data_IF_326831834884
#
_entry.id   IF_326831834884
#
_cell.length_a   1.000
_cell.length_b   1.000
_cell.length_c   1.000
_cell.angle_alpha   90.00
_cell.angle_beta   90.00
_cell.angle_gamma   90.00
#
_symmetry.space_group_name_H-M   'P 1'
#
loop_
_entity.id
_entity.type
_entity.pdbx_description
1 polymer ?
#
# COMPACT_ATOMS: atom_id res chain seq x y z
N UNK A 1 -4.18 17.12 17.80
CA UNK A 1 -3.94 18.09 19.23
C UNK A 1 -5.28 17.21 19.83
N UNK A 2 -4.71 17.09 21.42
CA UNK A 2 -5.66 16.53 22.04
C UNK A 2 -6.88 17.29 22.28
N UNK A 3 -7.90 17.34 21.57
CA UNK A 3 -9.01 18.63 21.61
C UNK A 3 -9.90 18.31 22.69
N UNK A 4 -9.68 18.91 24.25
CA UNK A 4 -9.74 18.99 25.14
C UNK A 4 -11.40 19.74 25.23
N UNK A 5 -12.50 19.45 25.98
CA UNK A 5 -13.96 19.61 25.48
C UNK A 5 -14.08 21.60 26.40
N UNK A 6 -12.74 20.92 27.89
CA UNK A 6 -12.68 22.40 28.95
C UNK A 6 -11.12 22.18 29.12
N UNK A 7 -10.43 23.34 29.84
CA UNK A 7 -9.37 23.63 30.24
C UNK A 7 -9.36 22.55 31.85
N UNK A 8 -10.46 22.25 32.08
CA UNK A 8 -10.53 21.17 33.43
C UNK A 8 -9.65 20.29 33.00
N UNK A 9 -10.23 19.53 31.79
CA UNK A 9 -9.43 18.09 31.53
C UNK A 9 -7.93 18.27 31.54
N UNK A 10 -7.48 19.53 30.94
CA UNK A 10 -5.84 19.39 30.96
C UNK A 10 -5.46 19.82 32.43
N UNK A 11 -6.18 20.42 33.23
CA UNK A 11 -5.48 20.69 34.57
C UNK A 11 -5.16 19.35 35.26
N UNK A 12 -6.95 18.26 35.08
CA UNK A 12 -7.10 16.93 35.47
C UNK A 12 -6.19 16.58 35.41
N UNK A 13 -5.45 16.08 34.64
CA UNK A 13 -4.47 15.20 33.86
C UNK A 13 -3.42 15.50 34.55
N UNK A 14 -3.05 16.75 33.82
CA UNK A 14 -1.83 17.65 34.47
C UNK A 14 -1.59 17.24 36.46
N UNK A 15 -2.86 17.47 37.51
CA UNK A 15 -2.74 17.76 38.45
C UNK A 15 -2.49 15.88 39.11
N UNK A 16 -3.64 14.80 38.14
CA UNK A 16 -3.34 13.66 38.84
C UNK A 16 -1.83 12.93 38.20
N UNK A 17 -1.40 13.04 36.95
CA UNK A 17 -0.19 12.83 36.68
C UNK A 17 1.10 13.07 37.57
N UNK A 18 1.22 14.42 37.97
CA UNK A 18 2.04 15.09 38.79
C UNK A 18 1.90 14.25 40.43
N UNK A 19 0.84 14.41 40.67
CA UNK A 19 0.52 13.83 42.39
C UNK A 19 0.72 12.20 42.38
N UNK A 20 0.25 11.53 41.43
CA UNK A 20 0.59 9.93 41.06
C UNK A 20 2.12 9.76 41.56
N UNK A 21 2.87 10.49 40.37
CA UNK A 21 4.54 10.71 40.29
C UNK A 21 5.19 11.04 41.77
N UNK A 22 4.55 11.77 42.50
CA UNK A 22 4.87 12.25 43.78
C UNK A 22 4.22 11.19 45.18
N UNK A 23 3.18 10.79 44.61
CA UNK A 23 2.08 9.91 45.87
C UNK A 23 3.77 8.22 45.70
N UNK A 24 3.96 8.07 44.46
CA UNK A 24 5.46 6.87 44.17
C UNK A 24 6.49 7.12 45.08
N UNK A 25 7.14 8.33 45.06
CA UNK A 25 8.05 9.03 45.85
C UNK A 25 7.68 8.54 47.22
N UNK A 26 6.61 8.78 47.71
CA UNK A 26 6.61 9.03 48.89
C UNK A 26 6.25 7.72 49.52
N UNK A 27 5.50 7.03 49.07
CA UNK A 27 5.00 5.18 49.09
C UNK A 27 6.79 4.99 49.07
N UNK A 28 7.93 5.20 48.01
CA UNK A 28 9.14 4.65 48.28
C UNK A 28 9.49 5.03 49.89
N UNK A 29 9.72 6.43 50.03
CA UNK A 29 9.93 7.11 51.52
C UNK A 29 9.64 6.26 52.66
N UNK A 30 7.97 6.20 52.56
CA UNK A 30 7.28 4.97 53.72
C UNK A 30 7.49 3.89 53.92
N UNK A 31 8.02 3.14 52.77
CA UNK A 31 8.11 1.56 52.68
C UNK A 31 9.81 0.97 53.09
N UNK A 32 10.40 2.43 52.89
CA UNK A 32 12.20 2.36 53.28
C UNK A 32 12.31 2.95 54.51
N UNK A 33 11.26 3.05 55.64
CA UNK A 33 11.05 3.60 56.90
C UNK A 33 10.22 2.70 57.34
N UNK A 34 9.32 1.80 56.94
CA UNK A 34 8.86 1.03 58.00
C UNK A 34 9.44 -0.26 58.40
N UNK A 35 9.17 0.05 59.68
CA UNK A 35 9.66 -1.27 60.55
C UNK A 35 8.94 -2.43 60.61
N UNK A 36 8.72 -3.20 59.68
CA UNK A 36 8.08 -4.53 60.58
C UNK A 36 8.38 -5.31 61.84
N UNK A 37 7.18 -5.68 62.40
CA UNK A 37 7.89 -6.95 63.43
C UNK A 37 8.35 -8.07 62.41
N UNK A 38 9.45 -8.37 63.22
CA UNK A 38 10.07 -10.05 62.84
C UNK A 38 9.95 -10.93 63.65
N UNK A 39 9.89 -12.55 63.65
CA UNK A 39 10.14 -13.22 64.28
C UNK A 39 11.49 -13.06 64.44
N UNK A 40 12.27 -13.63 65.50
CA UNK A 40 13.56 -14.17 65.67
C UNK A 40 14.70 -14.81 64.32
N UNK A 41 13.71 -15.05 63.59
CA UNK A 41 14.61 -15.81 62.38
C UNK A 41 14.39 -14.65 61.19
N UNK A 42 14.03 -13.70 61.39
CA UNK A 42 13.83 -12.14 60.64
C UNK A 42 12.78 -12.29 59.17
N UNK A 43 11.86 -13.42 60.20
CA UNK A 43 10.55 -13.57 58.74
C UNK A 43 9.24 -12.80 59.80
N UNK A 44 8.34 -12.66 58.74
CA UNK A 44 7.34 -12.11 59.25
C UNK A 44 6.35 -12.98 60.00
N UNK A 45 6.61 -14.20 59.91
CA UNK A 45 6.08 -15.33 61.70
C UNK A 45 5.35 -15.62 61.10
N UNK A 46 4.32 -15.47 59.55
CA UNK A 46 3.54 -16.15 59.05
C UNK A 46 4.00 -16.99 58.20
N UNK A 47 3.70 -18.39 57.84
CA UNK A 47 3.85 -19.63 57.28
C UNK A 47 2.68 -20.09 56.25
N UNK A 48 3.24 -19.95 55.01
CA UNK A 48 2.01 -19.83 53.58
C UNK A 48 2.37 -21.09 52.79
N UNK A 49 1.88 -22.25 52.24
CA UNK A 49 1.98 -23.30 51.92
C UNK A 49 2.98 -24.53 52.09
N UNK A 50 3.03 -24.43 53.96
CA UNK A 50 4.10 -25.34 53.92
C UNK A 50 5.35 -24.52 54.63
N UNK A 51 5.98 -23.91 53.99
CA UNK A 51 7.51 -23.74 54.01
C UNK A 51 7.77 -22.51 53.63
N UNK A 52 6.83 -21.83 52.86
CA UNK A 52 7.01 -20.48 52.10
C UNK A 52 6.78 -19.12 53.75
N UNK A 53 7.76 -18.50 53.62
CA UNK A 53 8.00 -17.33 54.85
C UNK A 53 8.58 -16.29 53.65
N UNK A 54 7.70 -15.20 54.55
CA UNK A 54 8.43 -13.76 53.95
C UNK A 54 9.53 -13.20 54.62
N UNK A 55 10.29 -12.92 53.85
CA UNK A 55 11.61 -11.98 54.48
C UNK A 55 11.62 -10.89 54.63
N UNK A 56 11.49 -10.31 55.80
CA UNK A 56 11.54 -8.55 56.36
C UNK A 56 13.36 -7.94 55.87
N UNK A 57 13.82 -8.05 54.59
CA UNK A 57 14.60 -7.60 53.90
C UNK A 57 14.60 -5.80 53.74
N UNK A 58 15.75 -5.00 53.69
CA UNK A 58 15.72 -3.73 53.56
C UNK A 58 15.87 -4.34 51.94
N UNK A 59 15.35 -3.10 51.07
CA UNK A 59 15.12 -2.51 49.52
C UNK A 59 16.72 -2.51 48.94
N UNK A 60 17.35 -3.17 48.07
CA UNK A 60 18.09 -3.20 47.52
C UNK A 60 18.50 -1.88 47.65
N UNK A 61 19.76 -0.92 48.10
CA UNK A 61 20.18 0.13 47.65
C UNK A 61 20.21 0.56 46.47
N UNK A 62 20.92 0.11 45.37
CA UNK A 62 20.84 0.06 43.90
C UNK A 62 19.46 0.05 43.06
N UNK A 63 18.29 -0.73 43.90
CA UNK A 63 16.77 -0.76 43.34
C UNK A 63 15.99 0.32 43.77
N UNK A 64 16.59 1.16 44.58
CA UNK A 64 16.17 2.28 45.21
C UNK A 64 16.38 3.54 44.33
N UNK A 65 17.97 3.81 44.49
CA UNK A 65 18.29 4.31 43.57
C UNK A 65 17.61 4.83 42.14
N UNK A 66 18.01 3.32 41.34
CA UNK A 66 17.08 3.31 40.00
C UNK A 66 15.67 3.85 40.53
N UNK A 67 14.80 3.23 40.97
CA UNK A 67 13.93 4.01 41.33
C UNK A 67 13.36 5.29 41.38
N UNK A 68 14.47 5.97 41.98
CA UNK A 68 14.42 7.30 41.86
C UNK A 68 14.34 8.74 40.81
N UNK A 69 16.00 7.90 39.94
CA UNK A 69 16.29 8.37 38.78
C UNK A 69 14.88 8.27 37.79
N UNK A 70 13.98 6.95 37.94
CA UNK A 70 13.00 6.97 37.05
C UNK A 70 12.25 8.18 37.21
N UNK A 71 11.37 8.53 38.45
CA UNK A 71 10.87 9.47 39.08
C UNK A 71 11.60 10.66 38.37
N UNK A 72 12.90 11.38 38.73
CA UNK A 72 13.26 12.30 38.05
C UNK A 72 13.54 12.47 36.26
N UNK A 73 13.48 11.46 35.83
CA UNK A 73 13.15 11.21 34.40
C UNK A 73 11.99 11.60 34.06
N UNK A 74 11.13 11.03 34.42
CA UNK A 74 9.66 11.39 34.48
C UNK A 74 9.11 12.82 34.37
N UNK A 75 9.80 13.57 35.37
CA UNK A 75 9.73 15.13 35.65
C UNK A 75 10.55 15.80 34.80
N UNK A 76 11.53 15.67 34.27
CA UNK A 76 12.59 16.03 33.20
C UNK A 76 12.10 15.64 31.73
N UNK A 77 11.25 14.72 31.52
CA UNK A 77 10.04 14.16 29.99
C UNK A 77 8.93 15.20 30.10
N UNK A 78 8.53 15.08 31.39
CA UNK A 78 6.97 15.71 30.82
C UNK A 78 7.41 17.09 31.13
N UNK A 79 8.48 18.08 31.73
CA UNK A 79 9.05 19.50 31.08
C UNK A 79 9.44 19.68 30.06
N UNK A 80 10.19 18.53 29.16
CA UNK A 80 10.26 18.52 27.88
C UNK A 80 9.31 18.20 26.90
N UNK A 81 8.46 17.26 26.81
CA UNK A 81 7.95 17.02 25.66
C UNK A 81 6.71 17.40 26.68
N UNK A 82 5.74 16.95 25.62
CA UNK A 82 4.29 17.03 25.54
C UNK A 82 3.61 15.87 26.65
N UNK A 83 2.62 16.20 27.72
CA UNK A 83 2.60 15.21 28.32
C UNK A 83 1.50 15.58 29.79
N UNK A 84 1.58 16.87 30.28
CA UNK A 84 0.81 17.15 30.74
C UNK A 84 -0.12 18.41 30.59
N UNK A 85 -1.37 17.45 30.19
CA UNK A 85 -2.47 18.27 29.92
C UNK A 85 -1.95 19.14 28.46
N UNK A 86 -2.39 20.37 28.51
CA UNK A 86 -2.18 20.94 26.87
C UNK A 86 -0.75 21.75 27.25
N UNK A 87 0.35 21.76 28.14
CA UNK A 87 1.47 22.28 28.35
C UNK A 87 2.72 20.91 26.96
N UNK A 88 2.30 21.87 26.47
CA UNK A 88 3.48 21.58 25.20
C UNK A 88 4.86 21.25 25.01
N UNK A 89 5.37 21.17 26.15
CA UNK A 89 7.01 20.81 26.89
C UNK A 89 7.59 22.81 26.57
N UNK A 90 8.86 22.22 26.83
CA UNK A 90 9.73 23.34 26.91
C UNK A 90 10.49 23.19 25.12
N UNK A 91 10.35 22.08 24.33
CA UNK A 91 10.86 21.32 23.14
C UNK A 91 9.80 22.04 22.13
N UNK A 92 8.56 22.46 22.53
CA UNK A 92 7.69 22.35 21.38
C UNK A 92 7.72 21.36 20.31
N UNK A 93 7.71 19.83 21.09
CA UNK A 93 7.94 18.81 20.21
C UNK A 93 6.42 18.64 19.78
N UNK A 94 6.01 17.80 18.76
CA UNK A 94 5.12 16.82 18.10
C UNK A 94 5.23 15.92 17.59
N UNK A 95 4.69 14.69 17.50
CA UNK A 95 4.93 13.47 16.59
C UNK A 95 4.34 14.08 15.16
N UNK A 96 3.39 14.50 14.93
CA UNK A 96 3.36 15.17 13.55
C UNK A 96 4.41 16.28 13.05
N UNK A 97 4.77 17.18 14.06
CA UNK A 97 6.14 18.07 13.83
C UNK A 97 7.17 17.56 13.15
N UNK A 98 7.60 16.52 14.47
CA UNK A 98 8.74 15.73 13.92
C UNK A 98 8.57 14.44 12.67
N UNK A 99 7.97 14.23 12.39
CA UNK A 99 7.08 13.33 11.00
C UNK A 99 6.98 13.67 9.78
N UNK A 100 6.49 15.33 9.60
CA UNK A 100 6.94 16.16 8.51
C UNK A 100 8.05 16.70 8.39
N UNK A 101 8.96 17.59 9.35
CA UNK A 101 10.33 17.51 9.57
C UNK A 101 11.05 16.34 8.69
N UNK A 102 10.81 15.37 8.83
CA UNK A 102 11.57 13.70 8.36
C UNK A 102 11.28 13.85 7.01
N UNK A 103 9.85 14.04 6.33
CA UNK A 103 9.44 14.08 5.07
C UNK A 103 9.58 14.77 4.57
N UNK A 104 9.47 15.75 4.91
CA UNK A 104 10.98 17.35 4.32
C UNK A 104 11.82 17.14 3.79
N UNK A 105 12.67 16.67 5.00
CA UNK A 105 14.40 16.83 4.80
C UNK A 105 14.73 15.11 3.94
N UNK A 106 13.91 14.45 3.72
CA UNK A 106 13.54 12.72 3.06
C UNK A 106 13.37 13.71 1.13
N UNK A 107 12.40 14.01 1.75
CA UNK A 107 12.26 14.56 0.01
C UNK A 107 13.15 15.85 -0.71
N UNK A 108 13.79 16.51 0.10
CA UNK A 108 14.70 17.17 0.05
C UNK A 108 15.83 16.34 -0.08
N UNK A 109 16.23 15.71 0.25
CA UNK A 109 17.47 14.66 0.26
C UNK A 109 17.63 14.29 -1.05
N UNK A 110 16.12 13.60 -2.05
CA UNK A 110 16.18 12.91 -2.89
C UNK A 110 15.72 13.55 -4.32
N UNK A 111 15.38 14.99 -3.56
CA UNK A 111 14.18 15.67 -4.83
C UNK A 111 16.00 15.95 -6.10
N UNK A 112 17.47 16.05 -6.00
CA UNK A 112 18.11 16.30 -7.13
C UNK A 112 18.25 15.21 -7.50
N UNK A 113 17.71 14.21 -7.45
CA UNK A 113 17.79 12.97 -8.28
C UNK A 113 16.73 12.43 -8.94
N UNK A 114 15.61 12.97 -8.66
CA UNK A 114 14.49 12.75 -9.42
C UNK A 114 14.50 14.17 -10.48
N UNK A 115 15.12 15.24 -9.89
CA UNK A 115 14.74 16.22 -10.75
C UNK A 115 15.81 16.10 -11.87
N UNK A 116 16.99 15.28 -11.76
CA UNK A 116 17.89 14.22 -12.93
C UNK A 116 16.90 13.39 -13.86
N UNK A 117 16.12 12.75 -13.61
CA UNK A 117 15.04 11.90 -14.27
C UNK A 117 13.78 12.69 -14.95
N UNK A 118 13.36 13.65 -13.92
CA UNK A 118 12.38 14.63 -14.82
C UNK A 118 12.18 15.08 -16.02
N UNK A 119 13.87 15.74 -16.19
CA UNK A 119 14.21 16.10 -17.32
C UNK A 119 14.30 15.71 -18.94
N UNK A 120 14.41 13.96 -18.08
CA UNK A 120 14.68 13.07 -19.45
C UNK A 120 13.42 12.75 -19.91
N UNK A 121 13.38 12.30 -20.97
CA UNK A 121 12.43 11.50 -22.01
C UNK A 121 12.22 10.46 -21.49
N UNK A 122 10.72 9.51 -20.92
CA UNK A 122 10.62 8.66 -20.43
C UNK A 122 11.83 7.09 -21.20
N UNK A 123 11.95 7.06 -22.37
CA UNK A 123 12.74 5.91 -23.11
C UNK A 123 14.31 6.36 -22.61
N UNK A 124 14.90 7.48 -22.58
CA UNK A 124 16.17 7.92 -21.78
C UNK A 124 16.13 7.59 -20.09
N UNK A 125 15.27 7.54 -19.69
CA UNK A 125 14.68 7.07 -18.42
C UNK A 125 14.97 5.39 -17.95
N UNK A 126 14.10 5.00 -18.82
CA UNK A 126 14.12 3.74 -19.33
C UNK A 126 15.48 3.03 -19.72
N UNK A 127 16.35 3.91 -20.31
CA UNK A 127 17.98 3.02 -20.57
C UNK A 127 18.87 3.33 -19.28
N UNK A 128 18.24 4.23 -18.06
CA UNK A 128 19.45 4.45 -17.19
C UNK A 128 19.10 3.57 -16.37
N UNK A 129 20.64 2.45 -15.78
CA UNK A 129 20.43 1.89 -14.59
C UNK A 129 20.09 2.72 -13.44
N UNK A 130 20.57 3.35 -12.98
CA UNK A 130 20.12 4.13 -11.50
C UNK A 130 18.38 4.36 -12.02
N UNK A 131 18.06 4.90 -12.73
CA UNK A 131 16.19 5.53 -12.75
C UNK A 131 15.67 3.48 -12.49
N UNK A 132 16.38 2.68 -13.56
CA UNK A 132 15.41 1.58 -13.36
C UNK A 132 15.62 0.92 -12.02
N UNK A 133 16.80 0.73 -11.39
CA UNK A 133 16.67 0.28 -10.08
C UNK A 133 15.51 1.04 -9.00
N UNK A 134 15.37 2.11 -9.04
CA UNK A 134 14.05 2.91 -8.16
C UNK A 134 12.77 2.42 -9.25
N UNK A 135 12.49 2.28 -10.06
CA UNK A 135 11.35 2.10 -10.87
C UNK A 135 11.53 0.71 -10.44
N UNK A 136 11.68 -0.30 -9.99
CA UNK A 136 11.71 -1.47 -9.97
C UNK A 136 11.37 -1.71 -8.81
N UNK A 137 11.98 -0.71 -7.70
CA UNK A 137 11.88 -0.74 -6.05
C UNK A 137 10.31 -0.01 -5.29
N UNK A 138 10.12 0.63 -6.74
CA UNK A 138 8.62 1.63 -7.00
C UNK A 138 7.48 0.55 -7.18
N UNK A 139 7.95 -0.41 -8.20
CA UNK A 139 7.32 -1.22 -8.90
C UNK A 139 6.42 -2.56 -7.76
N UNK A 140 8.02 -2.78 -6.99
CA UNK A 140 7.75 -4.05 -6.00
C UNK A 140 7.17 -3.60 -4.73
N UNK A 141 7.50 -2.40 -4.49
CA UNK A 141 6.38 -2.40 -2.87
C UNK A 141 5.06 -1.73 -3.25
N UNK A 142 4.64 -1.36 -4.45
CA UNK A 142 3.46 -0.26 -4.85
C UNK A 142 2.75 -1.14 -6.18
N UNK A 143 2.88 -1.93 -7.01
CA UNK A 143 2.11 -2.78 -8.13
C UNK A 143 2.27 -4.27 -8.38
N UNK A 144 3.58 -4.82 -7.45
CA UNK A 144 3.83 -6.28 -7.65
C UNK A 144 2.68 -7.13 -7.17
N UNK A 145 2.09 -6.55 -6.06
CA UNK A 145 0.96 -7.37 -5.31
C UNK A 145 -0.07 -7.83 -6.74
N UNK A 146 -0.45 -6.92 -7.07
CA UNK A 146 -1.59 -7.12 -8.13
C UNK A 146 -1.20 -7.54 -9.52
N UNK A 147 0.26 -6.89 -10.15
CA UNK A 147 0.75 -7.44 -11.54
C UNK A 147 1.67 -8.17 -11.38
N UNK A 148 2.25 -9.44 -10.04
CA UNK A 148 3.66 -9.94 -10.25
C UNK A 148 4.50 -9.55 -9.72
N UNK A 149 5.49 -10.17 -9.26
CA UNK A 149 6.54 -9.37 -9.42
C UNK A 149 7.42 -9.87 -10.27
N UNK A 150 7.61 -10.08 -11.27
CA UNK A 150 7.74 -10.16 -12.60
C UNK A 150 7.23 -9.69 -13.51
N UNK A 151 6.32 -8.70 -13.03
CA UNK A 151 4.83 -7.84 -13.81
C UNK A 151 4.57 -8.53 -14.60
N UNK A 152 4.50 -9.72 -14.55
CA UNK A 152 3.45 -11.01 -15.76
C UNK A 152 1.81 -10.57 -15.34
N UNK A 153 1.51 -10.07 -14.47
CA UNK A 153 0.10 -10.35 -13.95
C UNK A 153 -0.40 -11.39 -13.51
N UNK A 154 -1.50 -11.83 -13.68
CA UNK A 154 -2.74 -12.59 -13.45
C UNK A 154 -4.00 -12.80 -13.88
N UNK A 155 -4.78 -13.95 -13.90
CA UNK A 155 -6.28 -13.91 -14.02
C UNK A 155 -7.19 -12.69 -13.82
N UNK A 156 -7.26 -11.81 -14.60
CA UNK A 156 -8.02 -10.07 -14.57
C UNK A 156 -7.28 -9.13 -14.75
N UNK A 157 -5.57 -9.22 -13.51
CA UNK A 157 -4.68 -8.08 -14.04
C UNK A 157 -3.71 -8.33 -15.34
N UNK A 158 -3.84 -7.31 -15.90
CA UNK A 158 -2.85 -7.12 -17.43
C UNK A 158 -1.55 -7.65 -17.00
N UNK A 159 -0.63 -8.07 -18.24
CA UNK A 159 1.00 -8.11 -17.98
C UNK A 159 0.74 -7.11 -18.24
N UNK A 160 2.34 -6.23 -17.50
CA UNK A 160 2.46 -5.32 -17.92
C UNK A 160 4.44 -5.53 -18.93
N UNK A 161 4.52 -6.76 -18.85
CA UNK A 161 5.78 -7.51 -19.63
C UNK A 161 5.61 -7.43 -21.36
N UNK A 162 4.40 -7.61 -21.37
CA UNK A 162 4.06 -8.14 -22.99
C UNK A 162 4.02 -6.48 -23.71
N UNK A 163 3.51 -6.91 -25.01
CA UNK A 163 3.23 -6.18 -26.18
C UNK A 163 1.85 -5.58 -26.06
N UNK A 164 0.73 -6.08 -25.43
CA UNK A 164 -0.45 -6.06 -25.41
C UNK A 164 -1.14 -5.25 -24.03
N UNK A 165 -1.73 -3.78 -24.40
CA UNK A 165 -1.97 -2.33 -23.93
C UNK A 165 -3.46 -2.31 -24.37
N UNK A 166 -4.29 -2.48 -23.20
CA UNK A 166 -5.45 -2.28 -22.86
C UNK A 166 -5.91 -0.78 -23.19
N UNK A 167 -5.13 0.31 -22.96
CA UNK A 167 -5.18 1.63 -22.83
C UNK A 167 -4.16 2.58 -23.94
N UNK A 168 -2.71 1.31 -24.23
CA UNK A 168 -2.32 2.11 -25.18
C UNK A 168 -0.63 2.05 -24.56
N UNK A 169 0.19 1.66 -25.15
CA UNK A 169 1.47 1.83 -24.58
C UNK A 169 2.54 2.58 -24.96
N UNK A 170 1.89 4.07 -24.91
CA UNK A 170 2.84 4.51 -25.11
C UNK A 170 3.15 5.39 -24.07
N UNK A 171 4.32 6.18 -23.58
CA UNK A 171 4.91 6.78 -22.34
C UNK A 171 3.86 7.44 -21.10
N UNK A 172 3.41 8.11 -22.33
CA UNK A 172 2.72 9.35 -21.85
C UNK A 172 1.12 8.88 -21.33
N UNK A 173 1.21 7.57 -21.93
CA UNK A 173 -0.33 6.69 -21.61
C UNK A 173 -0.32 6.30 -20.46
N UNK A 174 0.87 5.33 -20.39
CA UNK A 174 1.20 4.50 -18.81
C UNK A 174 1.49 5.57 -17.73
N UNK A 175 1.82 6.68 -18.20
CA UNK A 175 1.97 7.38 -16.90
C UNK A 175 0.90 8.28 -16.84
N UNK A 176 -0.37 8.49 -18.04
CA UNK A 176 -1.51 9.13 -17.23
C UNK A 176 -2.26 7.70 -16.29
N UNK A 177 -2.29 6.72 -16.88
CA UNK A 177 -2.84 5.19 -16.16
C UNK A 177 -1.97 5.21 -14.75
N UNK A 178 -1.19 5.43 -14.87
CA UNK A 178 -0.41 5.39 -13.39
C UNK A 178 -1.01 6.77 -12.51
N UNK A 179 -1.08 7.73 -12.95
CA UNK A 179 -1.18 9.07 -12.44
C UNK A 179 -2.77 9.17 -11.96
N UNK A 180 -4.18 8.75 -13.15
CA UNK A 180 -5.06 8.54 -12.68
C UNK A 180 -6.07 7.78 -12.31
N UNK A 181 -5.57 6.85 -12.41
CA UNK A 181 -5.92 5.13 -12.70
C UNK A 181 -6.70 4.60 -13.87
N UNK A 182 -7.42 3.78 -14.28
CA UNK A 182 -8.23 3.31 -14.99
C UNK A 182 -9.47 2.19 -14.55
N UNK A 183 -11.15 2.47 -15.49
CA UNK A 183 -11.77 2.01 -14.94
C UNK A 183 -12.18 1.40 -16.37
N UNK A 184 -12.16 -0.57 -16.40
CA UNK A 184 -13.22 -0.56 -17.37
C UNK A 184 -14.10 -1.20 -17.15
N UNK A 185 -14.91 -1.37 -18.08
CA UNK A 185 -15.97 -2.00 -18.16
C UNK A 185 -16.82 -2.71 -19.29
N UNK A 186 -16.89 -3.97 -18.87
CA UNK A 186 -17.48 -5.03 -19.88
C UNK A 186 -19.12 -4.93 -19.18
N UNK A 187 -20.67 -4.12 -19.69
CA UNK A 187 -21.59 -4.49 -19.33
C UNK A 187 -21.75 -6.06 -19.47
N UNK A 188 -22.59 -6.89 -18.77
CA UNK A 188 -23.32 -7.73 -19.19
C UNK A 188 -24.37 -7.39 -20.68
N UNK A 189 -24.02 -8.53 -21.40
CA UNK A 189 -24.27 -8.76 -22.55
C UNK A 189 -25.40 -9.65 -22.99
N UNK A 190 -25.27 -10.28 -21.83
CA UNK A 190 -26.57 -11.71 -22.58
C UNK A 190 -28.21 -11.13 -23.18
N UNK A 191 -28.65 -10.15 -22.59
CA UNK A 191 -29.68 -9.50 -23.34
C UNK A 191 -29.59 -9.20 -24.38
N UNK A 192 -28.57 -8.25 -24.43
CA UNK A 192 -28.04 -7.84 -26.07
C UNK A 192 -27.82 -8.44 -26.97
N UNK A 193 -27.44 -9.51 -26.36
CA UNK A 193 -26.94 -10.83 -27.68
C UNK A 193 -28.17 -11.56 -28.03
N UNK A 194 -29.25 -12.02 -27.06
CA UNK A 194 -30.35 -12.96 -27.43
C UNK A 194 -30.24 -14.13 -26.06
N UNK A 195 -30.85 -15.11 -26.65
CA UNK A 195 -30.94 -16.54 -26.07
C UNK A 195 -29.36 -16.72 -25.63
N UNK A 196 -29.39 -18.04 -24.65
CA UNK A 196 -28.12 -18.65 -24.59
C UNK A 196 -27.70 -19.34 -25.30
N UNK A 197 -28.11 -19.87 -26.47
CA UNK A 197 -27.74 -20.67 -27.83
C UNK A 197 -26.94 -19.58 -28.03
N UNK A 198 -27.03 -18.18 -28.49
CA UNK A 198 -26.77 -16.91 -29.35
C UNK A 198 -25.44 -16.69 -28.58
N UNK A 199 -25.42 -16.44 -27.44
CA UNK A 199 -24.29 -16.08 -26.44
C UNK A 199 -23.56 -17.52 -26.56
N UNK A 200 -23.62 -18.84 -26.80
CA UNK A 200 -22.40 -19.74 -27.16
C UNK A 200 -22.33 -19.80 -28.40
N UNK A 201 -23.32 -19.28 -29.40
CA UNK A 201 -22.81 -18.88 -31.46
C UNK A 201 -21.74 -17.77 -30.78
N UNK A 202 -22.15 -16.69 -30.28
CA UNK A 202 -20.91 -15.59 -29.86
C UNK A 202 -19.88 -16.19 -29.54
N UNK A 203 -19.74 -16.98 -28.45
CA UNK A 203 -18.90 -17.17 -28.07
C UNK A 203 -17.51 -18.09 -28.99
N UNK A 204 -18.23 -18.90 -30.09
CA UNK A 204 -17.67 -19.38 -30.89
C UNK A 204 -16.56 -18.70 -32.17
N UNK A 205 -17.62 -17.84 -32.25
CA UNK A 205 -17.44 -16.27 -32.89
C UNK A 205 -16.07 -15.98 -32.73
N UNK A 206 -16.22 -15.32 -31.31
CA UNK A 206 -14.60 -14.46 -29.99
C UNK A 206 -13.88 -15.75 -30.42
N UNK A 207 -13.57 -16.83 -30.34
CA UNK A 207 -12.72 -17.53 -30.44
C UNK A 207 -12.29 -18.20 -31.86
N UNK A 208 -13.13 -17.87 -33.03
CA UNK A 208 -12.53 -17.90 -34.53
C UNK A 208 -11.84 -16.30 -34.89
N UNK A 209 -11.98 -15.62 -34.22
CA UNK A 209 -11.31 -13.87 -34.32
C UNK A 209 -10.08 -14.20 -33.92
N UNK A 210 -9.19 -14.75 -32.47
CA UNK A 210 -7.84 -15.34 -32.19
C UNK A 210 -7.53 -16.76 -33.55
N UNK A 211 -8.05 -17.04 -34.43
CA UNK A 211 -7.97 -18.50 -34.42
C UNK A 211 -7.52 -19.49 -33.43
N UNK A 212 -8.64 -19.35 -32.56
CA UNK A 212 -8.51 -20.35 -31.58
C UNK A 212 -9.21 -21.56 -32.40
N UNK A 213 -9.44 -22.50 -31.75
CA UNK A 213 -10.60 -24.35 -31.77
C UNK A 213 -11.52 -23.41 -31.29
N UNK A 214 -12.38 -23.85 -32.62
CA UNK A 214 -13.61 -23.64 -32.45
C UNK A 214 -14.66 -24.27 -33.58
N UNK A 215 -16.14 -24.49 -32.87
CA UNK A 215 -16.74 -24.99 -34.22
C UNK A 215 -17.58 -23.83 -34.80
N UNK A 216 -17.24 -24.25 -36.02
CA UNK A 216 -17.28 -23.33 -37.77
C UNK A 216 -18.51 -22.95 -37.53
N UNK A 217 -19.77 -24.14 -37.62
CA UNK A 217 -21.12 -23.54 -37.73
C UNK A 217 -21.44 -22.65 -36.56
N UNK A 218 -21.12 -22.89 -35.38
CA UNK A 218 -21.40 -22.25 -34.33
C UNK A 218 -21.05 -20.52 -34.67
N UNK A 219 -19.41 -20.68 -34.75
CA UNK A 219 -18.99 -19.18 -35.34
C UNK A 219 -20.18 -18.38 -36.21
N UNK A 220 -20.65 -19.28 -37.64
CA UNK A 220 -21.15 -18.61 -38.52
C UNK A 220 -22.22 -18.04 -38.08
N UNK A 221 -23.11 -18.55 -37.60
CA UNK A 221 -24.54 -18.12 -36.43
C UNK A 221 -24.12 -16.99 -35.93
N UNK A 222 -22.80 -16.91 -35.08
CA UNK A 222 -22.40 -16.06 -33.69
C UNK A 222 -22.12 -14.40 -34.58
N UNK A 223 -21.68 -14.49 -36.03
CA UNK A 223 -21.01 -13.88 -36.28
C UNK A 223 -22.17 -12.74 -36.37
N UNK A 224 -22.87 -12.78 -36.63
CA UNK A 224 -24.23 -11.52 -36.87
C UNK A 224 -24.55 -11.25 -35.23
N UNK A 225 -24.59 -11.31 -34.72
CA UNK A 225 -24.90 -10.98 -32.78
C UNK A 225 -23.18 -10.05 -32.43
N UNK A 226 -21.92 -10.31 -33.03
CA UNK A 226 -21.23 -9.66 -32.58
C UNK A 226 -21.24 -8.28 -33.03
N UNK A 227 -22.49 -7.45 -33.76
CA UNK A 227 -22.65 -6.41 -34.27
C UNK A 227 -22.95 -5.35 -32.39
N UNK A 228 -23.26 -6.13 -31.31
CA UNK A 228 -23.50 -6.11 -30.26
C UNK A 228 -22.26 -5.13 -29.68
N UNK A 229 -21.00 -5.96 -29.74
CA UNK A 229 -19.86 -6.18 -29.41
C UNK A 229 -18.96 -4.93 -29.99
N UNK A 230 -19.12 -4.82 -31.11
CA UNK A 230 -18.19 -4.05 -32.11
C UNK A 230 -18.04 -2.28 -31.58
N UNK A 231 -19.19 -1.76 -31.14
CA UNK A 231 -19.48 -0.38 -30.17
C UNK A 231 -18.30 -0.43 -29.44
N UNK A 232 -17.37 -1.65 -28.91
CA UNK A 232 -16.41 -1.22 -27.94
C UNK A 232 -15.12 -2.34 -28.44
N UNK A 233 -15.37 -3.20 -29.07
CA UNK A 233 -14.21 -4.18 -29.54
C UNK A 233 -14.36 -3.79 -31.19
N UNK A 234 -14.47 -2.89 -31.39
CA UNK A 234 -14.10 -3.20 -32.85
C UNK A 234 -15.03 -3.48 -33.93
N UNK A 235 -15.64 -3.72 -35.23
CA UNK A 235 -15.90 -4.42 -36.42
C UNK A 235 -15.16 -5.92 -36.41
N UNK A 236 -13.77 -4.98 -36.44
CA UNK A 236 -12.74 -6.49 -36.66
C UNK A 236 -12.34 -7.26 -35.17
N UNK A 237 -12.89 -6.72 -33.90
CA UNK A 237 -12.59 -7.35 -32.91
C UNK A 237 -11.15 -6.82 -32.03
N UNK A 238 -10.28 -6.02 -33.07
CA UNK A 238 -9.50 -5.40 -32.28
C UNK A 238 -8.96 -4.66 -30.88
N UNK A 239 -10.64 -4.05 -30.52
CA UNK A 239 -10.07 -3.83 -29.23
C UNK A 239 -10.45 -2.28 -29.36
N UNK A 240 -10.03 -1.49 -28.17
CA UNK A 240 -10.11 0.36 -28.53
C UNK A 240 -9.41 0.85 -27.00
N UNK A 241 -8.76 1.21 -27.04
CA UNK A 241 -7.73 1.90 -26.22
C UNK A 241 -8.14 2.92 -25.81
N UNK A 242 -9.04 3.19 -26.18
CA UNK A 242 -9.71 4.91 -25.74
C UNK A 242 -11.08 4.37 -24.33
N UNK A 243 -11.33 3.11 -24.70
CA UNK A 243 -12.45 2.06 -23.62
C UNK A 243 -11.55 1.49 -23.02
N UNK A 244 -10.12 0.62 -23.15
CA UNK A 244 -9.68 0.00 -22.28
C UNK A 244 -9.91 -1.76 -22.77
N UNK A 245 -11.23 -1.55 -23.89
CA UNK A 245 -11.37 -2.94 -24.38
C UNK A 245 -10.42 -3.57 -24.84
N UNK A 246 -10.02 -4.57 -24.40
CA UNK A 246 -8.73 -5.95 -24.75
C UNK A 246 -9.09 -6.11 -26.67
N UNK A 247 -7.98 -6.34 -27.33
CA UNK A 247 -8.04 -7.12 -28.71
C UNK A 247 -8.82 -8.44 -28.20
N UNK A 248 -9.73 -8.80 -29.13
CA UNK A 248 -10.24 -10.56 -29.13
C UNK A 248 -9.47 -11.18 -30.49
N UNK A 249 -8.57 -10.80 -31.32
CA UNK A 249 -7.87 -11.29 -32.20
C UNK A 249 -6.40 -12.05 -32.09
N UNK A 250 -6.13 -11.77 -30.61
CA UNK A 250 -4.17 -12.19 -30.14
C UNK A 250 -5.23 -13.27 -29.39
N UNK A 251 -4.28 -13.83 -28.30
CA UNK A 251 -4.33 -14.87 -27.47
C UNK A 251 -3.77 -14.29 -26.71
N UNK A 252 -3.91 -13.33 -26.13
CA UNK A 252 -3.79 -12.43 -24.20
C UNK A 252 -5.21 -12.68 -23.79
N UNK A 253 -5.37 -13.63 -22.90
CA UNK A 253 -6.84 -13.75 -22.48
C UNK A 253 -7.24 -13.70 -21.10
N UNK A 254 -7.23 -12.35 -20.56
CA UNK A 254 -6.99 -11.48 -19.46
C UNK A 254 -7.75 -11.99 -18.74
N UNK A 255 -8.87 -12.84 -18.69
CA UNK A 255 -10.01 -12.93 -17.88
C UNK A 255 -10.71 -14.32 -18.09
N UNK A 256 -9.66 -15.53 -18.32
CA UNK A 256 -9.53 -16.60 -18.85
C UNK A 256 -10.09 -16.81 -20.18
N UNK A 257 -9.92 -18.12 -20.87
CA UNK A 257 -9.65 -18.69 -22.21
C UNK A 257 -10.81 -19.47 -22.40
N UNK A 258 -11.55 -19.70 -23.40
CA UNK A 258 -11.97 -20.73 -23.97
C UNK A 258 -13.70 -20.55 -23.72
N UNK A 259 -14.25 -21.39 -24.54
CA UNK A 259 -15.95 -20.59 -24.80
C UNK A 259 -16.68 -20.36 -23.47
N UNK A 260 -16.37 -21.30 -22.32
CA UNK A 260 -16.90 -21.09 -20.89
C UNK A 260 -16.74 -19.56 -19.99
N UNK A 261 -15.54 -19.39 -20.35
CA UNK A 261 -14.82 -18.04 -19.59
C UNK A 261 -15.28 -16.83 -20.50
N UNK A 262 -15.94 -17.13 -22.12
CA UNK A 262 -16.54 -15.96 -22.79
C UNK A 262 -17.91 -16.01 -22.77
N UNK A 263 -18.47 -16.88 -22.66
CA UNK A 263 -19.99 -16.91 -22.32
C UNK A 263 -20.50 -16.36 -20.60
N UNK A 264 -19.55 -16.91 -19.76
CA UNK A 264 -19.59 -16.20 -18.36
C UNK A 264 -19.27 -14.71 -18.35
N UNK A 265 -18.18 -14.22 -19.25
CA UNK A 265 -17.66 -13.05 -19.44
C UNK A 265 -18.83 -11.91 -20.16
N UNK A 266 -19.74 -12.35 -21.37
CA UNK A 266 -20.97 -12.04 -22.15
C UNK A 266 -21.88 -11.69 -20.76
N UNK A 267 -22.66 -12.76 -20.33
CA UNK A 267 -23.65 -12.70 -19.08
C UNK A 267 -23.33 -11.87 -18.18
N UNK A 268 -22.10 -11.87 -17.41
CA UNK A 268 -21.76 -11.83 -16.06
C UNK A 268 -21.23 -10.19 -16.27
N UNK A 269 -20.74 -9.73 -17.09
CA UNK A 269 -19.99 -8.61 -17.79
C UNK A 269 -18.28 -8.68 -16.41
N UNK A 270 -17.65 -7.18 -16.54
CA UNK A 270 -16.54 -7.70 -15.51
C UNK A 270 -16.12 -5.94 -15.48
N UNK A 271 -15.66 -5.35 -14.44
CA UNK A 271 -15.77 -3.97 -13.80
C UNK A 271 -14.38 -4.21 -13.46
N UNK A 272 -12.86 -3.98 -13.65
CA UNK A 272 -11.72 -3.58 -13.82
C UNK A 272 -11.21 -2.57 -12.90
N UNK A 273 -10.82 -2.17 -12.51
CA UNK A 273 -9.70 -1.32 -11.62
C UNK A 273 -8.57 -1.18 -11.88
N UNK A 274 -7.77 -0.52 -12.12
CA UNK A 274 -6.42 0.50 -11.88
C UNK A 274 -6.72 1.52 -10.90
N UNK A 275 -6.18 1.16 -9.65
CA UNK A 275 -6.07 2.67 -8.60
C UNK A 275 -5.39 3.56 -9.19
N UNK A 276 -5.34 4.64 -9.36
CA UNK A 276 -4.93 5.93 -9.08
C UNK A 276 -3.83 6.17 -8.58
N UNK A 277 -2.54 6.36 -8.54
CA UNK A 277 -1.19 6.23 -7.97
C UNK A 277 -0.84 8.04 -7.23
N UNK A 278 -1.20 8.95 -7.76
CA UNK A 278 -0.71 10.01 -7.26
C UNK A 278 -1.14 11.00 -5.97
N UNK A 279 -2.09 10.03 -5.75
CA UNK A 279 -2.48 10.55 -3.59
C UNK A 279 -0.83 9.55 -2.77
N UNK A 280 -0.12 8.35 -3.78
CA UNK A 280 0.93 7.92 -3.14
C UNK A 280 1.68 7.82 -3.75
N UNK A 281 2.18 8.94 -4.78
CA UNK A 281 3.54 8.68 -5.50
C UNK A 281 3.82 10.27 -5.93
N UNK A 282 5.12 10.93 -5.65
CA UNK A 282 4.86 12.23 -6.55
C UNK A 282 5.60 12.30 -8.03
N UNK A 283 5.01 13.13 -8.49
CA UNK A 283 5.00 13.17 -9.88
C UNK A 283 6.54 12.51 -10.20
N UNK A 284 7.46 12.96 -10.12
CA UNK A 284 8.66 12.31 -10.40
C UNK A 284 9.24 11.11 -10.06
N UNK A 285 8.15 10.27 -9.22
CA UNK A 285 8.07 8.86 -8.74
C UNK A 285 7.35 7.98 -9.81
N UNK A 286 6.25 8.76 -10.76
CA UNK A 286 5.25 8.33 -11.33
C UNK A 286 6.16 8.55 -12.87
N UNK A 287 6.58 9.10 -12.85
CA UNK A 287 7.83 9.42 -14.07
C UNK A 287 8.86 8.55 -14.53
N UNK A 288 9.22 8.02 -13.15
CA UNK A 288 10.55 7.00 -13.47
C UNK A 288 9.61 5.52 -13.30
N UNK A 289 8.73 5.20 -12.52
CA UNK A 289 7.70 4.39 -12.52
C UNK A 289 7.19 4.33 -13.75
N UNK A 290 6.55 4.82 -14.45
CA UNK A 290 5.83 4.51 -15.78
C UNK A 290 7.35 4.75 -17.13
N UNK A 291 8.36 4.99 -16.86
CA UNK A 291 9.75 4.29 -17.69
C UNK A 291 10.02 3.11 -17.82
N UNK A 292 9.87 2.89 -16.15
CA UNK A 292 10.61 1.06 -15.51
C UNK A 292 9.17 0.32 -16.87
N UNK A 293 8.07 0.70 -16.56
CA UNK A 293 6.74 -0.32 -17.06
C UNK A 293 7.02 -0.16 -18.40
N UNK A 294 7.18 1.20 -18.84
CA UNK A 294 7.64 1.11 -20.65
C UNK A 294 8.49 0.37 -20.80
N UNK A 295 9.57 0.27 -20.28
CA UNK A 295 11.12 -0.40 -20.03
C UNK A 295 11.30 -2.22 -20.60
N UNK A 296 10.07 -2.58 -19.83
CA UNK A 296 10.09 -4.18 -19.54
C UNK A 296 9.48 -4.80 -20.63
N UNK A 297 8.53 -4.29 -21.46
CA UNK A 297 7.99 -4.61 -23.11
C UNK A 297 8.64 -3.92 -24.06
N UNK A 298 9.60 -2.97 -24.27
CA UNK A 298 10.45 -2.24 -24.58
C UNK A 298 11.86 -2.65 -24.83
N UNK A 299 12.58 -2.90 -25.35
CA UNK A 299 14.12 -3.19 -25.86
C UNK A 299 14.57 -1.91 -25.59
N UNK A 300 14.83 -1.38 -24.97
CA UNK A 300 15.75 0.02 -24.02
C UNK A 300 17.06 -0.60 -24.75
N UNK A 301 17.98 -0.04 -26.21
CA UNK A 301 19.18 0.44 -25.98
C UNK A 301 20.31 0.99 -24.65
N UNK A 302 20.44 0.11 -23.38
CA UNK A 302 21.37 0.65 -22.56
C UNK A 302 22.09 1.34 -23.31
N UNK A 303 22.08 2.73 -22.85
CA UNK A 303 23.29 3.87 -22.84
C UNK A 303 24.19 3.30 -21.98
N UNK A 304 25.98 3.23 -22.60
CA UNK A 304 27.08 2.66 -21.54
C UNK A 304 27.19 4.23 -20.97
N UNK A 305 27.06 3.47 -19.93
CA UNK A 305 27.37 4.50 -18.39
C UNK A 305 29.03 4.98 -18.33
N UNK A 306 29.49 5.61 -19.32
CA UNK A 306 30.45 6.76 -19.30
C UNK A 306 31.04 5.99 -17.47
N UNK A 307 32.26 5.25 -17.00
CA UNK A 307 32.94 5.31 -15.75
C UNK A 307 33.07 6.58 -15.31
#
# INVERSE_FOLDING_TARGET
MSDFTSNFWSLFVAGVTLVSILACLLLLWFSGKAKAMTASDNTTGHVWDGDLREMNNPLPRWWAWLFVITIVFAFVYLALYPGLGTYAGKLGWSSTGQHQTEVDKGNADVAPLYAKFSNMKPEEVAGDAQAMAIGERLFMNNCAQCHGSDAGGSKGIPNLNDGDWLHGGAPATIKETLTKGRVGNMPPMGAAVGSADDVKNLAQYVLSLSGSPHDSLQASLGKSKFASCAACHGMDGKGNQALGAPNLTDDVWLHGYGEAAIIAMINGGKVNQMPAQADKLTEPQIHVLASYVWGLSNKVKTGAVSK
#
